data_IF_591621784320
#
_entry.id   IF_591621784320
#
_cell.length_a   1.000
_cell.length_b   1.000
_cell.length_c   1.000
_cell.angle_alpha   90.00
_cell.angle_beta   90.00
_cell.angle_gamma   90.00
#
_symmetry.space_group_name_H-M   'P 1'
#
loop_
_entity.id
_entity.type
_entity.pdbx_description
1 polymer ?
#
# COMPACT_ATOMS: atom_id res chain seq x y z
N UNK A 1 -16.55 -17.03 -57.29
CA UNK A 1 -17.74 -15.81 -56.40
C UNK A 1 -17.84 -16.94 -55.21
N UNK A 2 -18.49 -17.79 -55.20
CA UNK A 2 -18.52 -18.67 -54.07
C UNK A 2 -17.35 -19.17 -52.87
N UNK A 3 -16.11 -19.59 -53.62
CA UNK A 3 -15.04 -19.92 -52.11
C UNK A 3 -14.92 -19.27 -51.67
N UNK A 4 -14.61 -17.81 -52.54
CA UNK A 4 -14.21 -16.45 -51.84
C UNK A 4 -14.75 -15.83 -50.94
N UNK A 5 -16.92 -15.67 -51.21
CA UNK A 5 -17.48 -15.37 -49.76
C UNK A 5 -17.59 -16.74 -48.72
N UNK A 6 -17.16 -17.76 -49.21
CA UNK A 6 -17.10 -18.66 -48.17
C UNK A 6 -15.93 -18.68 -47.45
N UNK A 7 -14.63 -18.50 -47.63
CA UNK A 7 -13.53 -18.48 -47.07
C UNK A 7 -13.62 -16.51 -46.08
N UNK A 8 -13.78 -15.82 -46.79
CA UNK A 8 -14.65 -14.43 -46.22
C UNK A 8 -15.36 -14.48 -44.79
N UNK A 9 -16.80 -15.28 -45.01
CA UNK A 9 -17.82 -15.91 -44.35
C UNK A 9 -16.78 -16.61 -42.72
N UNK A 10 -16.08 -17.44 -43.13
CA UNK A 10 -15.15 -18.39 -41.87
C UNK A 10 -13.85 -17.47 -41.03
N UNK A 11 -13.47 -16.44 -41.80
CA UNK A 11 -12.91 -15.68 -41.18
C UNK A 11 -13.51 -14.40 -40.32
N UNK A 12 -14.32 -13.54 -40.96
CA UNK A 12 -15.67 -13.33 -40.03
C UNK A 12 -15.82 -13.40 -39.22
N UNK A 13 -16.50 -15.05 -38.98
CA UNK A 13 -16.92 -15.65 -37.58
C UNK A 13 -15.68 -15.96 -36.78
N UNK A 14 -14.51 -16.56 -37.39
CA UNK A 14 -12.89 -16.53 -36.54
C UNK A 14 -12.51 -15.08 -35.63
N UNK A 15 -12.97 -14.24 -36.54
CA UNK A 15 -12.70 -12.80 -35.99
C UNK A 15 -13.58 -12.59 -34.95
N UNK A 16 -14.82 -12.60 -35.25
CA UNK A 16 -15.88 -12.03 -34.02
C UNK A 16 -15.80 -13.58 -32.40
N UNK A 17 -15.53 -14.50 -33.09
CA UNK A 17 -15.27 -15.65 -31.83
C UNK A 17 -14.18 -15.20 -30.82
N UNK A 18 -13.23 -14.83 -31.32
CA UNK A 18 -11.68 -14.16 -30.86
C UNK A 18 -11.76 -13.21 -29.93
N UNK A 19 -12.47 -11.99 -30.69
CA UNK A 19 -13.14 -10.73 -29.89
C UNK A 19 -13.91 -10.87 -28.76
N UNK A 20 -15.03 -12.43 -28.86
CA UNK A 20 -15.50 -12.21 -27.47
C UNK A 20 -15.22 -12.68 -26.30
N UNK A 21 -13.95 -13.73 -26.75
CA UNK A 21 -13.08 -14.15 -25.79
C UNK A 21 -12.23 -13.31 -24.93
N UNK A 22 -11.76 -12.19 -25.66
CA UNK A 22 -10.76 -11.14 -25.53
C UNK A 22 -11.44 -10.18 -24.75
N UNK A 23 -12.88 -9.51 -24.97
CA UNK A 23 -13.98 -9.16 -24.08
C UNK A 23 -14.63 -9.62 -22.57
N UNK A 24 -14.51 -10.98 -22.90
CA UNK A 24 -14.93 -11.55 -21.61
C UNK A 24 -13.69 -11.82 -20.57
N UNK A 25 -12.19 -11.62 -21.25
CA UNK A 25 -10.56 -11.60 -20.18
C UNK A 25 -10.63 -10.07 -19.89
N UNK A 26 -11.18 -9.19 -20.53
CA UNK A 26 -11.43 -7.94 -19.96
C UNK A 26 -12.29 -7.59 -18.83
N UNK A 27 -13.43 -7.98 -18.89
CA UNK A 27 -14.75 -8.30 -17.69
C UNK A 27 -14.31 -9.06 -16.53
N UNK A 28 -13.04 -10.12 -16.57
CA UNK A 28 -12.79 -10.68 -15.57
C UNK A 28 -11.24 -9.64 -14.32
N UNK A 29 -11.47 -7.96 -14.70
CA UNK A 29 -11.03 -7.49 -14.15
C UNK A 29 -11.41 -7.33 -12.65
N UNK A 30 -10.69 -8.71 -11.41
CA UNK A 30 -11.64 -8.51 -10.32
C UNK A 30 -11.66 -7.67 -9.51
N UNK A 31 -12.85 -7.13 -9.21
CA UNK A 31 -12.57 -6.14 -8.22
C UNK A 31 -11.86 -6.33 -6.85
N UNK A 32 -10.10 -5.69 -7.32
CA UNK A 32 -9.09 -5.88 -6.44
C UNK A 32 -9.73 -5.28 -4.90
N UNK A 33 -10.57 -6.38 -4.18
CA UNK A 33 -10.84 -6.04 -2.80
C UNK A 33 -9.55 -5.32 -1.82
N UNK A 34 -9.52 -3.93 -2.03
CA UNK A 34 -8.54 -3.10 -1.45
C UNK A 34 -8.63 -3.60 0.19
N UNK A 35 -7.30 -4.06 0.53
CA UNK A 35 -7.25 -4.34 2.01
C UNK A 35 -7.54 -2.77 3.12
N UNK A 36 -8.28 -3.46 3.97
CA UNK A 36 -8.50 -2.06 4.91
C UNK A 36 -7.36 -2.36 6.05
N UNK A 37 -6.82 -0.99 5.83
CA UNK A 37 -5.71 -0.78 7.23
C UNK A 37 -6.02 0.16 7.85
N UNK A 38 -7.13 0.79 7.84
CA UNK A 38 -7.62 1.70 8.56
C UNK A 38 -7.19 1.12 9.94
N UNK A 39 -7.71 -0.08 10.75
CA UNK A 39 -7.57 -0.75 12.08
C UNK A 39 -6.07 -0.77 12.44
N UNK A 40 -5.62 -0.85 11.55
CA UNK A 40 -3.70 -1.12 11.86
C UNK A 40 -3.34 0.31 11.93
N UNK A 41 -3.50 1.22 11.27
CA UNK A 41 -3.15 3.05 10.74
C UNK A 41 -3.39 3.80 12.06
N UNK A 42 -4.76 3.57 12.79
CA UNK A 42 -5.47 4.10 13.75
C UNK A 42 -4.26 3.68 14.72
N UNK A 43 -4.16 2.34 15.07
CA UNK A 43 -3.51 1.66 16.20
C UNK A 43 -2.06 1.91 16.12
N UNK A 44 -1.43 2.14 15.07
CA UNK A 44 0.15 3.05 14.97
C UNK A 44 -0.22 4.62 15.65
N UNK A 45 -1.00 4.87 14.82
CA UNK A 45 -1.26 6.51 14.96
C UNK A 45 -1.03 6.50 17.27
N UNK A 46 -1.88 5.70 17.50
CA UNK A 46 -2.19 5.40 19.05
C UNK A 46 -1.07 5.04 19.55
N UNK A 47 -0.65 4.13 19.27
CA UNK A 47 0.93 3.50 19.93
C UNK A 47 2.01 5.01 19.93
N UNK A 48 1.92 5.30 18.30
CA UNK A 48 3.21 6.48 18.25
C UNK A 48 3.30 8.06 19.12
N UNK A 49 2.31 8.53 19.46
CA UNK A 49 1.89 9.11 19.71
C UNK A 49 0.49 10.06 20.44
N UNK A 50 -0.54 9.12 20.58
CA UNK A 50 -1.84 9.19 21.07
C UNK A 50 -2.63 10.20 19.90
N UNK A 51 -2.38 10.16 18.99
CA UNK A 51 -2.65 11.20 17.81
C UNK A 51 -1.89 12.41 17.80
N UNK A 52 -1.22 13.01 18.37
CA UNK A 52 -0.87 14.00 18.21
C UNK A 52 0.25 14.33 17.09
N UNK A 53 -0.66 15.87 16.37
CA UNK A 53 -0.08 15.72 15.04
C UNK A 53 1.70 16.37 14.86
N UNK A 54 1.74 17.02 16.30
CA UNK A 54 3.25 17.71 16.50
C UNK A 54 4.28 16.91 17.25
N UNK A 55 4.30 15.69 17.76
CA UNK A 55 4.81 14.67 19.04
C UNK A 55 6.09 14.57 18.25
N UNK A 56 7.26 14.63 18.98
CA UNK A 56 8.83 14.53 18.32
C UNK A 56 9.75 13.44 19.67
N UNK A 57 10.26 12.69 18.84
CA UNK A 57 11.15 12.07 19.47
C UNK A 57 12.27 11.90 18.23
N UNK A 58 13.57 12.71 19.22
CA UNK A 58 14.69 12.33 18.10
C UNK A 58 14.50 13.09 16.60
N UNK A 59 14.88 12.30 16.15
CA UNK A 59 14.31 12.93 14.42
C UNK A 59 12.90 12.22 14.25
N UNK A 60 12.54 11.40 14.72
CA UNK A 60 10.71 10.55 14.30
C UNK A 60 10.04 12.07 15.03
N UNK A 61 8.85 12.42 14.11
CA UNK A 61 7.99 13.24 14.39
C UNK A 61 6.71 13.12 13.59
N UNK A 62 5.78 13.74 13.69
CA UNK A 62 3.75 13.81 14.04
C UNK A 62 3.55 12.69 14.59
N UNK A 63 2.17 12.52 13.93
CA UNK A 63 1.53 11.28 14.74
C UNK A 63 1.79 9.87 14.43
N UNK A 64 2.51 9.42 13.62
CA UNK A 64 3.19 8.09 13.11
C UNK A 64 4.86 8.02 13.24
N UNK A 65 4.94 9.14 14.17
CA UNK A 65 6.80 9.19 14.08
C UNK A 65 8.05 8.85 13.13
N UNK A 66 7.73 9.57 11.98
CA UNK A 66 8.10 9.53 11.03
C UNK A 66 9.31 9.69 10.97
N UNK A 67 10.55 9.19 10.50
CA UNK A 67 11.66 9.78 10.01
C UNK A 67 12.20 10.20 9.15
N UNK A 68 13.35 10.91 9.10
CA UNK A 68 13.37 11.49 7.46
C UNK A 68 14.08 10.36 6.24
N UNK A 69 14.81 9.21 7.05
CA UNK A 69 14.64 7.67 6.25
C UNK A 69 13.71 7.41 5.82
N UNK A 70 12.33 7.48 6.39
CA UNK A 70 10.98 7.10 5.62
C UNK A 70 10.37 7.96 4.71
N UNK A 71 10.85 9.28 4.56
CA UNK A 71 10.50 10.28 3.75
C UNK A 71 11.21 10.02 2.22
N UNK A 72 12.64 9.83 2.86
CA UNK A 72 13.23 9.64 1.41
C UNK A 72 13.14 7.88 0.68
N UNK A 73 13.04 7.26 1.28
CA UNK A 73 12.39 5.79 0.96
C UNK A 73 10.92 6.07 0.42
N UNK A 74 9.97 7.09 1.08
CA UNK A 74 8.76 6.97 0.00
C UNK A 74 9.43 7.98 -1.48
N UNK A 75 9.79 8.94 -1.09
CA UNK A 75 10.59 9.52 -2.15
C UNK A 75 11.19 8.29 -3.68
N UNK A 76 11.47 7.50 -3.26
CA UNK A 76 12.93 6.76 -4.24
C UNK A 76 11.48 5.40 -4.55
N UNK A 77 10.42 5.37 -4.16
CA UNK A 77 9.59 4.31 -4.28
C UNK A 77 8.88 4.95 -5.73
N UNK A 78 8.37 6.36 -5.30
CA UNK A 78 7.90 7.14 -6.68
C UNK A 78 9.09 7.31 -7.49
N UNK A 79 10.29 7.77 -7.49
CA UNK A 79 11.05 7.52 -8.29
C UNK A 79 10.66 6.65 -9.66
N UNK A 80 10.83 5.72 -8.64
CA UNK A 80 10.80 4.22 -8.98
C UNK A 80 9.66 3.94 -9.87
N UNK A 81 8.16 4.40 -9.56
CA UNK A 81 7.03 4.37 -10.03
C UNK A 81 6.88 5.56 -11.02
N UNK A 82 7.95 6.31 -11.43
CA UNK A 82 8.21 7.79 -12.42
C UNK A 82 7.16 8.55 -12.09
N UNK A 83 6.62 8.90 -11.07
CA UNK A 83 5.95 9.63 -10.45
C UNK A 83 6.64 10.81 -9.92
N UNK A 84 6.31 12.36 -10.47
CA UNK A 84 6.84 13.51 -10.18
C UNK A 84 6.21 13.88 -9.16
N UNK A 85 5.01 13.37 -8.25
CA UNK A 85 5.51 13.61 -6.80
C UNK A 85 6.13 13.18 -5.47
N UNK A 86 6.57 14.11 -4.79
CA UNK A 86 7.33 14.36 -3.70
C UNK A 86 7.11 14.74 -2.16
N UNK A 87 7.46 13.89 -1.19
CA UNK A 87 6.75 13.81 0.31
C UNK A 87 8.36 14.99 0.43
N UNK A 88 7.89 16.17 1.45
CA UNK A 88 8.97 17.07 2.20
C UNK A 88 9.33 16.47 3.80
N UNK A 89 10.18 17.06 4.47
CA UNK A 89 10.44 16.87 5.96
C UNK A 89 8.93 17.07 7.15
N UNK A 90 8.57 18.47 6.06
CA UNK A 90 7.24 19.05 6.69
C UNK A 90 6.36 18.13 6.75
N UNK A 91 5.99 17.26 5.51
CA UNK A 91 5.01 16.54 5.95
C UNK A 91 4.61 15.14 6.60
N UNK A 92 5.43 14.74 7.62
CA UNK A 92 5.67 14.05 8.50
C UNK A 92 4.53 14.82 9.52
N UNK A 93 4.40 15.81 9.65
CA UNK A 93 3.05 16.42 10.35
C UNK A 93 1.68 16.52 9.81
N UNK A 94 1.44 16.12 8.97
CA UNK A 94 0.28 15.83 8.18
C UNK A 94 -0.12 14.22 8.30
N UNK A 95 -0.80 14.25 9.19
CA UNK A 95 -1.79 12.76 9.27
C UNK A 95 -2.02 12.43 8.03
N UNK A 96 -2.87 13.06 6.93
CA UNK A 96 -3.13 12.56 6.09
C UNK A 96 -1.98 11.87 5.29
N UNK A 97 -0.59 12.75 5.11
CA UNK A 97 0.23 12.66 4.17
C UNK A 97 0.91 11.56 4.73
N UNK A 98 0.95 11.44 6.30
CA UNK A 98 1.68 10.02 7.06
C UNK A 98 0.74 8.75 7.02
N UNK A 99 -0.33 8.90 6.76
CA UNK A 99 -1.14 7.89 6.02
C UNK A 99 -0.81 7.73 4.92
N UNK A 100 -1.00 7.87 3.96
CA UNK A 100 -0.08 8.24 2.82
C UNK A 100 1.16 7.45 2.32
N UNK A 101 1.96 7.69 3.14
CA UNK A 101 3.27 7.18 3.27
C UNK A 101 3.81 6.24 3.61
N UNK A 102 2.44 5.69 4.55
CA UNK A 102 2.35 4.29 5.50
C UNK A 102 1.95 3.18 4.28
N UNK A 103 0.81 3.81 3.33
CA UNK A 103 0.55 2.80 2.48
C UNK A 103 1.45 2.93 1.03
N UNK A 104 1.61 3.60 0.66
CA UNK A 104 3.01 3.79 -0.34
C UNK A 104 3.86 2.64 0.28
N UNK A 105 4.52 2.92 1.79
CA UNK A 105 5.72 1.62 1.39
C UNK A 105 5.58 -0.11 1.69
N UNK A 106 4.27 0.25 2.42
CA UNK A 106 3.31 -0.82 2.59
C UNK A 106 3.14 -1.66 1.20
N UNK A 107 2.92 -1.02 0.22
CA UNK A 107 2.42 -1.22 -1.63
C UNK A 107 4.09 -1.64 -1.93
N UNK A 108 5.14 -1.72 -1.45
CA UNK A 108 6.46 -1.62 -2.20
C UNK A 108 7.04 -2.97 -1.41
N UNK A 109 6.90 -3.62 0.37
CA UNK A 109 7.29 -4.03 0.83
C UNK A 109 6.46 -5.12 1.50
N UNK A 110 5.37 -4.98 1.56
CA UNK A 110 3.96 -5.59 1.98
C UNK A 110 3.58 -6.39 1.15
N UNK A 111 3.47 -6.46 -0.14
CA UNK A 111 2.48 -6.95 -1.72
C UNK A 111 1.71 -7.92 -0.60
N UNK A 112 1.55 -8.82 -0.58
CA UNK A 112 0.77 -9.66 0.31
C UNK A 112 0.16 -9.23 1.99
N UNK A 113 0.02 -8.16 2.03
CA UNK A 113 -1.04 -7.33 2.90
C UNK A 113 -0.60 -8.27 4.50
N UNK A 114 0.47 -8.33 4.44
CA UNK A 114 0.51 -9.39 6.27
C UNK A 114 0.39 -7.86 7.07
N UNK A 115 -0.51 -7.99 7.85
CA UNK A 115 -0.37 -6.97 9.29
C UNK A 115 0.46 -6.97 10.02
N UNK A 116 1.30 -8.24 10.40
CA UNK A 116 2.44 -8.62 11.11
C UNK A 116 3.61 -8.20 10.66
N UNK A 117 3.68 -8.21 9.29
CA UNK A 117 4.63 -7.52 8.34
C UNK A 117 4.57 -5.95 8.51
N UNK A 118 3.76 -5.61 8.03
CA UNK A 118 3.06 -3.62 8.17
C UNK A 118 3.40 -3.46 9.64
N UNK A 119 3.22 -3.76 11.08
CA UNK A 119 3.66 -3.76 11.97
C UNK A 119 5.32 -3.55 12.37
N UNK A 120 5.86 -4.54 12.24
CA UNK A 120 7.25 -5.15 12.36
C UNK A 120 8.16 -3.96 11.71
N UNK A 121 7.47 -3.75 10.43
CA UNK A 121 8.65 -3.12 9.41
C UNK A 121 8.22 -1.61 9.55
N UNK A 122 7.11 -1.34 10.37
CA UNK A 122 6.81 0.47 10.46
C UNK A 122 7.94 0.73 11.94
N UNK A 123 8.40 -0.22 13.04
CA UNK A 123 8.75 -0.35 13.86
C UNK A 123 10.30 -0.55 13.60
N UNK A 124 10.64 -1.13 12.84
CA UNK A 124 12.47 -1.61 12.33
C UNK A 124 12.62 -1.73 11.00
N UNK A 125 11.49 -0.63 9.93
CA UNK A 125 12.39 -0.94 8.80
C UNK A 125 12.07 -2.51 8.04
N UNK A 126 12.23 -2.44 7.12
CA UNK A 126 12.25 -3.55 6.15
C UNK A 126 13.29 -4.93 6.36
N UNK A 127 14.26 -4.70 7.41
CA UNK A 127 15.25 -5.73 7.55
C UNK A 127 15.02 -5.70 9.30
N UNK A 128 13.83 -5.71 9.45
CA UNK A 128 13.82 -5.66 11.24
C UNK A 128 13.43 -7.30 11.88
N UNK A 129 13.91 -7.43 13.16
CA UNK A 129 14.18 -8.52 13.82
C UNK A 129 12.93 -8.91 14.51
N UNK A 130 12.55 -10.28 14.48
CA UNK A 130 11.52 -10.62 15.69
C UNK A 130 11.85 -10.19 17.08
N UNK A 131 12.84 -9.92 17.56
CA UNK A 131 13.07 -9.93 18.75
C UNK A 131 13.22 -8.34 18.68
N UNK A 132 13.83 -7.56 18.17
CA UNK A 132 13.22 -6.29 18.44
C UNK A 132 12.44 -5.13 18.28
N UNK A 133 11.52 -5.88 17.66
CA UNK A 133 10.07 -5.62 17.47
C UNK A 133 8.60 -5.92 17.95
N UNK A 134 9.15 -7.19 18.86
CA UNK A 134 7.99 -8.06 19.60
C UNK A 134 7.05 -7.04 20.42
N UNK A 135 8.32 -5.93 21.46
CA UNK A 135 7.13 -5.40 22.24
C UNK A 135 6.27 -4.38 21.48
N UNK A 136 7.09 -4.08 20.69
CA UNK A 136 5.78 -3.16 19.26
C UNK A 136 4.79 -3.49 19.17
N UNK A 137 4.89 -4.84 18.30
CA UNK A 137 4.03 -5.53 17.90
C UNK A 137 2.97 -5.70 19.06
N UNK A 138 2.84 -6.14 19.96
CA UNK A 138 2.32 -6.33 21.45
C UNK A 138 1.13 -5.48 21.26
N UNK A 139 2.05 -3.89 21.67
CA UNK A 139 1.32 -2.78 21.44
C UNK A 139 0.67 -2.27 20.76
N UNK A 140 0.63 -2.49 19.83
CA UNK A 140 -0.19 -2.43 18.27
C UNK A 140 -1.34 -3.02 18.22
N UNK A 141 -0.62 -5.05 18.57
CA UNK A 141 -1.88 -5.69 18.99
C UNK A 141 -2.91 -5.60 20.04
N UNK A 142 -3.08 -5.29 20.65
CA UNK A 142 -3.48 -4.39 21.80
C UNK A 142 -4.24 -3.23 21.53
N UNK A 143 -3.70 -2.01 21.06
CA UNK A 143 -4.15 -1.30 20.72
C UNK A 143 -5.45 -1.71 19.60
N UNK A 144 -5.03 -2.30 18.68
CA UNK A 144 -6.61 -2.28 17.73
C UNK A 144 -7.38 -3.81 18.66
N UNK A 145 -7.46 -3.86 19.75
CA UNK A 145 -8.49 -4.52 20.57
C UNK A 145 -9.16 -3.81 21.16
N UNK A 146 -8.51 -2.73 21.33
CA UNK A 146 -9.44 -1.77 22.45
C UNK A 146 -10.59 -0.75 22.47
N UNK A 147 -10.39 -0.95 20.53
CA UNK A 147 -11.58 0.13 20.03
C UNK A 147 -12.34 -0.88 19.72
N UNK A 148 -13.64 -1.30 20.47
CA UNK A 148 -14.96 -1.29 19.92
C UNK A 148 -15.93 -0.07 19.73
#
# INVERSE_FOLDING_TARGET
MEKLKRTLLILVMLFTVCSIQAANALKKTDKVSIFDWSRVIDAIIMVESEGNPYAKSGNSVGAMQITPIMVAECNQILKSKKSRRRYTLADRFSIKKSKEMFLLYQSKYNPKNSIEKAIRSWNGGNNYSLRSTQRYFEKVKAAMKRRR
#
